data_IF_339739262297
#
_entry.id   IF_339739262297
#
_cell.length_a   1.000
_cell.length_b   1.000
_cell.length_c   1.000
_cell.angle_alpha   90.00
_cell.angle_beta   90.00
_cell.angle_gamma   90.00
#
_symmetry.space_group_name_H-M   'P 1'
#
loop_
_entity.id
_entity.type
_entity.pdbx_description
1 polymer ?
#
# COMPACT_ATOMS: atom_id res chain seq x y z
N UNK A 1 15.60 10.95 7.43
CA UNK A 1 14.13 10.73 8.01
C UNK A 1 14.29 10.93 9.06
N UNK A 2 13.65 12.09 9.97
CA UNK A 2 13.56 11.42 11.55
C UNK A 2 12.41 10.14 12.13
N UNK A 3 12.52 9.28 12.30
CA UNK A 3 12.09 8.34 12.73
C UNK A 3 12.22 8.14 14.37
N UNK A 4 11.05 7.45 14.94
CA UNK A 4 10.97 7.44 15.90
C UNK A 4 11.72 6.33 16.31
N UNK A 5 12.80 6.08 16.64
CA UNK A 5 13.91 5.38 17.72
C UNK A 5 13.31 4.09 18.37
N UNK A 6 12.42 4.66 19.22
CA UNK A 6 11.84 3.69 20.24
C UNK A 6 10.94 3.22 19.70
N UNK A 7 10.77 3.02 18.19
CA UNK A 7 9.90 1.71 17.58
C UNK A 7 10.52 0.98 16.75
N UNK A 8 12.02 0.97 16.94
CA UNK A 8 13.02 0.25 15.87
C UNK A 8 12.66 -1.54 17.21
N UNK A 9 12.28 -1.85 18.05
CA UNK A 9 11.97 -2.56 18.89
C UNK A 9 11.15 -3.68 18.35
N UNK A 10 9.28 -3.05 18.03
CA UNK A 10 8.19 -3.21 17.09
C UNK A 10 8.75 -4.02 15.65
N UNK A 11 9.80 -2.91 14.78
CA UNK A 11 9.94 -3.37 13.61
C UNK A 11 10.70 -4.28 13.58
N UNK A 12 11.53 -5.07 14.38
CA UNK A 12 12.15 -5.77 14.76
C UNK A 12 11.64 -7.68 14.84
N UNK A 13 10.63 -7.08 16.04
CA UNK A 13 9.76 -7.96 16.44
C UNK A 13 9.05 -8.58 14.93
N UNK A 14 8.36 -7.32 14.73
CA UNK A 14 7.38 -7.90 13.34
C UNK A 14 8.12 -8.27 11.90
N UNK A 15 9.50 -8.19 12.13
CA UNK A 15 10.41 -8.74 11.11
C UNK A 15 10.86 -10.12 11.37
N UNK A 16 11.09 -10.53 12.76
CA UNK A 16 10.53 -11.81 13.25
C UNK A 16 9.84 -12.90 13.01
N UNK A 17 8.48 -12.20 13.20
CA UNK A 17 6.92 -12.21 13.12
C UNK A 17 6.88 -13.15 11.63
N UNK A 18 7.15 -12.01 10.86
CA UNK A 18 7.43 -12.28 9.33
C UNK A 18 8.48 -13.49 8.74
N UNK A 19 9.45 -13.72 8.96
CA UNK A 19 10.09 -14.68 8.65
C UNK A 19 9.97 -15.88 9.59
N UNK A 20 9.03 -15.90 10.74
CA UNK A 20 8.92 -17.55 10.66
C UNK A 20 7.66 -17.89 10.03
N UNK A 21 6.58 -17.27 9.90
CA UNK A 21 5.81 -16.84 9.40
C UNK A 21 5.63 -17.49 7.96
N UNK A 22 7.03 -16.76 6.91
CA UNK A 22 7.50 -17.35 6.07
C UNK A 22 8.41 -19.02 5.71
N UNK A 23 8.66 -19.46 6.71
CA UNK A 23 8.84 -21.05 6.91
C UNK A 23 7.77 -21.49 6.01
N UNK A 24 6.30 -21.65 6.21
CA UNK A 24 5.27 -21.78 5.89
C UNK A 24 4.17 -21.31 5.10
N UNK A 25 4.20 -20.24 4.79
CA UNK A 25 3.16 -19.43 4.03
C UNK A 25 4.25 -18.67 2.40
N UNK A 26 5.25 -18.58 2.34
CA UNK A 26 6.02 -17.87 1.58
C UNK A 26 5.22 -16.45 0.98
N UNK A 27 5.27 -15.54 2.61
CA UNK A 27 5.07 -14.52 2.46
C UNK A 27 6.06 -13.24 1.26
N UNK A 28 7.13 -13.49 1.55
CA UNK A 28 8.57 -12.30 0.94
C UNK A 28 9.04 -13.48 0.34
N UNK A 29 9.80 -12.93 -0.75
CA UNK A 29 11.21 -13.72 -1.13
C UNK A 29 12.36 -13.03 -0.33
N UNK A 30 12.30 -11.99 -0.16
CA UNK A 30 13.23 -11.48 0.60
C UNK A 30 13.52 -12.15 2.67
N UNK A 31 14.50 -12.84 2.76
CA UNK A 31 14.58 -13.73 3.86
C UNK A 31 15.94 -12.83 4.74
N UNK A 32 16.73 -12.42 3.98
CA UNK A 32 18.08 -12.19 4.72
C UNK A 32 17.62 -10.54 5.32
N UNK A 33 17.92 -10.50 6.70
CA UNK A 33 17.69 -9.59 7.84
C UNK A 33 17.78 -8.52 7.45
N UNK A 34 19.04 -7.69 7.18
CA UNK A 34 19.65 -6.90 6.49
C UNK A 34 18.70 -6.59 5.20
N UNK A 35 18.36 -7.22 4.26
CA UNK A 35 17.32 -7.08 3.13
C UNK A 35 16.20 -6.88 3.41
N UNK A 36 16.02 -7.49 4.69
CA UNK A 36 13.94 -7.17 5.27
C UNK A 36 14.35 -5.62 5.84
N UNK A 37 15.18 -5.71 6.17
CA UNK A 37 15.61 -3.75 7.66
C UNK A 37 15.26 -3.28 6.15
N UNK A 38 16.49 -3.08 5.05
CA UNK A 38 16.52 -1.98 4.23
C UNK A 38 15.17 -2.14 3.01
N UNK A 39 14.58 -3.21 2.21
CA UNK A 39 13.68 -3.21 0.90
C UNK A 39 12.18 -3.38 1.44
N UNK A 40 12.18 -3.81 2.82
CA UNK A 40 11.09 -3.49 3.35
C UNK A 40 10.88 -2.87 4.40
N UNK A 41 11.51 -2.57 5.89
CA UNK A 41 11.11 -1.54 6.67
C UNK A 41 11.30 -0.35 5.91
N UNK A 42 12.42 -0.06 5.78
CA UNK A 42 13.21 1.77 5.40
C UNK A 42 12.60 2.02 3.87
N UNK A 43 12.46 0.82 3.17
CA UNK A 43 11.78 1.56 2.01
C UNK A 43 10.35 1.96 1.91
N UNK A 44 9.61 1.14 3.22
CA UNK A 44 8.22 1.75 3.48
C UNK A 44 7.72 2.47 4.56
N UNK A 45 9.03 2.71 4.93
CA UNK A 45 9.16 4.16 6.09
C UNK A 45 9.32 5.36 5.29
N UNK A 46 9.42 5.72 4.12
CA UNK A 46 10.36 6.40 3.06
C UNK A 46 8.70 6.83 2.74
N UNK A 47 7.27 6.10 2.59
CA UNK A 47 6.43 7.10 2.52
C UNK A 47 5.80 7.60 3.41
N UNK A 48 6.58 8.02 4.32
CA UNK A 48 6.10 8.69 5.58
C UNK A 48 6.37 10.17 4.93
N UNK A 49 7.35 10.30 4.41
CA UNK A 49 8.01 11.05 4.25
C UNK A 49 7.31 12.20 2.87
N UNK A 50 6.33 11.48 2.38
CA UNK A 50 5.83 12.00 0.61
C UNK A 50 4.13 12.24 0.90
N UNK A 51 3.81 11.91 2.04
CA UNK A 51 2.30 12.61 2.16
C UNK A 51 2.21 13.65 3.96
N UNK A 52 1.27 14.03 4.06
CA UNK A 52 0.53 14.23 5.46
C UNK A 52 -0.63 12.94 6.18
N UNK A 53 -0.08 12.30 6.90
CA UNK A 53 -1.02 11.36 7.52
C UNK A 53 -1.52 11.75 8.78
N UNK A 54 -1.11 12.60 9.19
CA UNK A 54 -1.75 12.99 10.78
C UNK A 54 -3.28 12.90 10.80
N UNK A 55 -4.35 12.15 11.49
CA UNK A 55 -5.30 12.03 11.20
C UNK A 55 -6.34 11.68 10.25
N UNK A 56 -5.53 11.60 9.63
CA UNK A 56 -6.06 10.86 7.46
C UNK A 56 -6.30 9.39 8.12
N UNK A 57 -7.09 9.02 7.49
CA UNK A 57 -8.13 7.27 7.06
C UNK A 57 -7.03 7.43 5.81
N UNK A 58 -6.28 6.07 6.57
CA UNK A 58 -5.21 5.78 5.31
C UNK A 58 -5.65 4.06 4.88
N UNK A 59 -5.56 3.39 3.87
CA UNK A 59 -5.46 2.45 3.23
C UNK A 59 -4.65 1.34 2.65
N UNK A 60 -3.87 0.27 2.85
CA UNK A 60 -2.83 -0.60 2.00
C UNK A 60 -3.64 -1.48 1.47
N UNK A 61 -3.81 -1.18 0.24
CA UNK A 61 -4.42 -1.85 -0.90
C UNK A 61 -3.81 -3.09 -1.56
N UNK A 62 -4.11 -4.17 -1.06
CA UNK A 62 -3.48 -5.51 -0.94
C UNK A 62 -2.01 -5.63 -0.74
N UNK A 63 -2.58 -5.29 0.65
CA UNK A 63 -1.02 -5.30 1.59
C UNK A 63 0.04 -6.70 1.91
N UNK A 64 -0.71 -7.80 1.76
CA UNK A 64 0.08 -8.92 1.44
C UNK A 64 0.82 -9.12 2.91
N UNK A 65 2.16 -9.85 2.85
CA UNK A 65 2.85 -9.31 3.93
C UNK A 65 2.86 -8.61 5.22
N UNK A 66 1.86 -7.37 4.88
CA UNK A 66 1.92 -6.06 5.71
C UNK A 66 3.15 -5.04 5.34
N UNK A 67 2.75 -4.81 3.57
CA UNK A 67 3.80 -3.81 2.89
C UNK A 67 3.51 -3.07 1.98
N UNK A 68 2.92 -1.68 1.95
CA UNK A 68 4.03 -0.84 3.20
C UNK A 68 3.27 -0.56 4.41
N UNK A 69 1.95 -1.29 4.77
CA UNK A 69 0.97 -0.72 5.55
C UNK A 69 1.45 -1.30 7.57
N UNK A 70 2.02 -1.80 7.63
CA UNK A 70 2.72 -2.55 8.82
C UNK A 70 4.17 -1.38 9.34
N UNK A 71 4.92 -1.57 8.42
CA UNK A 71 5.91 -0.25 9.07
C UNK A 71 5.67 0.78 9.06
N UNK A 72 4.74 1.23 8.07
CA UNK A 72 4.32 2.58 8.56
C UNK A 72 3.18 2.91 9.96
N UNK A 73 2.29 2.04 10.02
CA UNK A 73 1.79 1.93 11.34
C UNK A 73 1.96 1.76 12.39
N UNK A 74 3.43 1.14 12.34
CA UNK A 74 4.28 1.21 13.54
C UNK A 74 5.07 2.47 13.97
N UNK A 75 5.78 2.63 12.83
CA UNK A 75 6.34 4.16 12.88
C UNK A 75 5.42 5.09 13.30
N UNK A 76 4.29 5.16 12.70
CA UNK A 76 3.20 5.61 13.44
C UNK A 76 1.99 5.53 13.89
N UNK A 77 1.32 5.96 14.86
CA UNK A 77 0.51 5.68 15.45
C UNK A 77 -1.23 7.20 15.81
N UNK A 78 -0.47 7.75 14.59
CA UNK A 78 -1.72 9.41 14.43
C UNK A 78 -2.20 9.61 13.57
N UNK A 79 -2.53 7.95 12.53
CA UNK A 79 -3.53 7.80 11.76
C UNK A 79 -3.80 6.16 11.89
N UNK A 80 -5.73 6.30 11.56
CA UNK A 80 -6.24 4.78 11.30
C UNK A 80 -5.73 4.33 9.90
N UNK A 81 -5.30 3.25 10.11
CA UNK A 81 -4.47 2.21 8.73
C UNK A 81 -5.56 1.14 8.68
N UNK A 82 -6.13 1.06 8.17
CA UNK A 82 -6.52 -0.49 7.06
C UNK A 82 -5.49 -1.34 6.05
N UNK A 83 -5.17 -2.10 6.78
CA UNK A 83 -4.91 -3.23 6.09
C UNK A 83 -5.96 -4.36 5.24
N UNK A 84 -5.83 -4.37 3.68
CA UNK A 84 -6.76 -4.83 2.64
C UNK A 84 -5.81 -5.83 1.65
N UNK A 85 -6.30 -6.97 2.25
CA UNK A 85 -5.83 -8.87 1.32
C UNK A 85 -7.16 -9.21 0.94
N UNK A 86 -7.06 -9.43 -0.24
CA UNK A 86 -8.00 -10.69 -0.92
C UNK A 86 -7.72 -12.93 0.09
N UNK A 87 -6.63 -12.50 0.40
CA UNK A 87 -6.09 -13.95 0.72
C UNK A 87 -6.42 -13.59 2.65
N UNK A 88 -7.47 -14.69 3.53
CA UNK A 88 -7.43 -15.08 4.52
C UNK A 88 -6.60 -15.21 5.24
N UNK A 89 -5.45 -15.80 4.69
CA UNK A 89 -4.17 -16.53 5.67
C UNK A 89 -3.28 -15.54 5.52
N UNK A 90 -3.01 -14.04 5.18
CA UNK A 90 -2.21 -13.29 5.05
C UNK A 90 -2.84 -12.38 6.14
N UNK A 91 -4.31 -11.82 5.76
CA UNK A 91 -5.38 -11.11 7.27
C UNK A 91 -5.00 -12.17 8.41
N UNK A 92 -4.91 -13.14 8.38
CA UNK A 92 -4.81 -13.70 10.43
C UNK A 92 -3.54 -14.17 10.59
N UNK A 93 -2.86 -13.97 9.42
CA UNK A 93 -1.26 -13.48 10.18
C UNK A 93 -0.84 -12.03 10.72
N UNK A 94 -1.34 -11.04 9.85
CA UNK A 94 -1.01 -9.34 10.35
C UNK A 94 -1.99 -9.20 11.41
N UNK A 95 -3.39 -9.97 11.81
CA UNK A 95 -4.15 -9.57 12.86
C UNK A 95 -3.19 -10.14 14.42
N UNK A 96 -2.74 -11.50 13.73
CA UNK A 96 -2.22 -11.91 14.72
C UNK A 96 -0.82 -10.98 15.61
N UNK A 97 -0.26 -10.68 14.40
CA UNK A 97 1.34 -9.55 14.25
C UNK A 97 1.27 -8.26 14.84
N UNK A 98 -0.14 -7.62 14.63
CA UNK A 98 -0.76 -6.17 15.12
C UNK A 98 -1.11 -7.06 16.64
N UNK A 99 -1.74 -7.71 17.17
CA UNK A 99 -2.43 -8.03 18.24
C UNK A 99 -0.84 -8.08 19.11
N UNK A 100 -0.56 -9.16 18.87
CA UNK A 100 1.26 -8.81 19.50
C UNK A 100 1.91 -8.14 19.81
N UNK A 101 2.23 -6.83 18.73
CA UNK A 101 2.68 -5.49 18.72
C UNK A 101 2.09 -4.19 19.51
N UNK A 102 0.55 -4.93 19.93
CA UNK A 102 -0.40 -3.63 20.69
C UNK A 102 -0.79 -2.27 19.83
N UNK A 103 -0.55 -3.00 18.29
CA UNK A 103 -1.39 -1.60 17.52
C UNK A 103 -2.46 -1.82 17.32
N UNK A 104 -3.17 -0.26 18.12
CA UNK A 104 -4.78 -0.20 17.88
C UNK A 104 -4.91 0.32 16.72
N UNK A 105 -4.12 1.46 16.43
CA UNK A 105 -4.17 2.14 15.00
C UNK A 105 -4.49 0.92 13.29
N UNK A 106 -4.06 -0.02 13.59
CA UNK A 106 -4.79 -0.64 12.49
C UNK A 106 -5.50 -2.02 12.30
N UNK A 107 -6.31 -1.74 11.26
CA UNK A 107 -7.46 -3.01 11.08
C UNK A 107 -7.32 -3.42 10.31
N UNK A 108 -7.47 -5.35 9.91
CA UNK A 108 -6.73 -5.85 9.16
C UNK A 108 -8.14 -6.66 8.46
N UNK A 109 -8.61 -5.98 7.10
CA UNK A 109 -9.94 -6.34 6.47
C UNK A 109 -9.21 -7.61 5.56
N UNK A 110 -10.33 -8.63 5.60
CA UNK A 110 -10.01 -9.76 4.41
C UNK A 110 -11.01 -9.70 3.55
N UNK A 111 -11.23 -9.34 2.53
CA UNK A 111 -11.90 -8.97 1.15
C UNK A 111 -11.20 -8.70 0.22
N UNK A 112 -11.82 -8.61 -1.21
CA UNK A 112 -11.34 -7.92 -2.47
C UNK A 112 -11.54 -6.34 -2.30
N UNK A 113 -10.78 -6.15 -3.02
CA UNK A 113 -10.77 -4.31 -3.28
C UNK A 113 -12.16 -4.24 -3.89
N UNK A 114 -12.45 -4.70 -4.89
CA UNK A 114 -13.61 -4.11 -5.98
C UNK A 114 -15.11 -4.32 -5.11
N UNK A 115 -14.78 -5.46 -3.67
CA UNK A 115 -16.03 -5.74 -3.44
C UNK A 115 -15.88 -4.74 -2.03
N UNK A 116 -14.83 -4.68 -1.23
CA UNK A 116 -14.84 -3.50 -0.41
C UNK A 116 -15.25 -2.03 -0.71
N UNK A 117 -14.73 -1.66 -1.63
CA UNK A 117 -15.25 -0.40 -2.33
C UNK A 117 -16.99 -0.12 -2.23
N UNK A 118 -17.63 -1.39 -2.67
CA UNK A 118 -18.92 -0.90 -2.50
C UNK A 118 -19.58 -0.90 -1.25
N UNK A 119 -18.95 -0.76 0.21
CA UNK A 119 -19.24 0.11 1.28
C UNK A 119 -18.46 1.21 1.64
N UNK A 120 -17.39 1.45 1.29
CA UNK A 120 -16.15 2.27 1.67
C UNK A 120 -15.75 3.26 0.16
N UNK A 121 -16.58 3.64 -0.66
CA UNK A 121 -16.42 4.69 -1.44
C UNK A 121 -15.82 5.95 -1.39
N UNK A 122 -14.83 6.62 -1.34
CA UNK A 122 -14.45 7.38 -0.97
C UNK A 122 -14.03 7.98 0.37
N UNK A 123 -13.76 6.79 1.03
CA UNK A 123 -13.52 7.01 2.81
C UNK A 123 -12.17 7.29 3.11
N UNK A 124 -11.01 7.22 2.09
CA UNK A 124 -9.56 7.59 2.67
C UNK A 124 -9.40 8.69 2.09
N UNK A 125 -8.57 9.26 2.77
CA UNK A 125 -7.80 10.38 2.76
C UNK A 125 -6.42 9.61 1.98
N UNK A 126 -5.55 8.85 2.10
CA UNK A 126 -4.39 7.94 1.77
C UNK A 126 -4.50 6.62 1.03
N UNK A 127 -4.85 6.40 -0.13
CA UNK A 127 -4.46 4.67 -0.24
C UNK A 127 -2.89 4.62 -0.77
N UNK A 128 -2.43 3.49 -0.20
CA UNK A 128 -0.72 3.11 -0.36
C UNK A 128 -0.78 1.77 -0.90
N UNK A 129 0.32 1.04 -1.69
CA UNK A 129 0.17 -0.05 -2.44
C UNK A 129 1.33 -0.34 -3.17
N UNK A 130 2.24 -1.58 -2.58
CA UNK A 130 3.18 -1.80 -3.57
C UNK A 130 3.10 -3.60 -4.17
N UNK A 131 3.87 -3.56 -5.46
CA UNK A 131 4.08 -4.87 -5.88
C UNK A 131 2.35 -5.49 -6.22
N UNK A 132 1.29 -5.33 -6.06
CA UNK A 132 -0.04 -5.97 -6.42
C UNK A 132 -0.63 -6.21 -8.54
N UNK A 133 0.10 -5.13 -8.91
CA UNK A 133 -0.90 -5.42 -9.97
C UNK A 133 0.07 -4.36 -10.89
N UNK A 134 -0.63 -4.59 -12.43
CA UNK A 134 0.26 -3.32 -13.29
C UNK A 134 -1.13 -2.09 -12.82
N UNK A 135 -0.08 -0.78 -12.74
CA UNK A 135 -0.98 -0.03 -12.79
C UNK A 135 -2.13 0.79 -13.17
N UNK A 136 -2.46 0.46 -14.21
CA UNK A 136 -4.23 0.23 -14.72
C UNK A 136 -4.94 -0.31 -13.70
N UNK A 137 -4.58 -1.53 -13.90
CA UNK A 137 -5.79 -2.55 -12.38
C UNK A 137 -5.37 -1.90 -11.24
N UNK A 138 -4.66 -1.92 -10.66
CA UNK A 138 -4.33 -0.96 -9.18
C UNK A 138 -5.05 0.05 -9.05
N UNK A 139 -5.01 1.19 -10.00
CA UNK A 139 -5.53 2.17 -9.88
C UNK A 139 -7.44 1.96 -10.13
N UNK A 140 -7.95 1.24 -10.55
CA UNK A 140 -9.31 0.77 -10.24
C UNK A 140 -9.97 -0.14 -9.15
N UNK A 141 -8.36 -0.63 -8.70
CA UNK A 141 -8.70 -1.56 -7.21
C UNK A 141 -8.85 -0.26 -6.63
N UNK A 142 -8.11 0.96 -6.18
CA UNK A 142 -7.72 2.27 -5.16
C UNK A 142 -8.33 3.21 -5.24
N UNK A 143 -8.08 3.76 -6.76
CA UNK A 143 -8.92 5.02 -6.51
C UNK A 143 -10.55 5.12 -5.96
N UNK A 144 -11.35 4.14 -6.29
CA UNK A 144 -12.67 4.33 -5.76
C UNK A 144 -12.83 4.63 -4.17
N UNK A 145 -11.59 4.27 -3.69
CA UNK A 145 -11.43 3.97 -2.31
C UNK A 145 -10.93 5.69 -1.40
N UNK A 146 -10.29 6.23 -2.45
CA UNK A 146 -9.75 7.41 -2.15
C UNK A 146 -10.71 8.56 -2.52
N UNK A 147 -10.88 9.53 -1.48
CA UNK A 147 -11.68 10.34 -1.39
C UNK A 147 -11.44 11.67 -2.70
N UNK A 148 -12.29 12.68 -2.68
CA UNK A 148 -11.52 13.69 -3.66
C UNK A 148 -11.05 14.45 -2.91
N UNK A 149 -9.89 15.20 -3.62
CA UNK A 149 -8.42 15.69 -2.77
C UNK A 149 -7.90 14.48 -2.38
N UNK A 150 -7.92 13.41 -2.19
CA UNK A 150 -6.97 12.46 -1.69
C UNK A 150 -5.85 12.07 -2.12
N UNK A 151 -4.99 11.52 -1.96
CA UNK A 151 -3.57 11.27 -2.55
C UNK A 151 -3.75 9.65 -2.82
N UNK A 152 -3.42 8.55 -3.89
CA UNK A 152 -2.79 7.18 -4.03
C UNK A 152 -1.31 7.45 -4.53
N UNK A 153 -0.61 6.50 -3.12
CA UNK A 153 0.82 6.30 -3.67
C UNK A 153 1.11 4.57 -3.83
N UNK A 154 1.45 4.76 -5.39
CA UNK A 154 1.69 3.62 -6.05
C UNK A 154 3.23 3.01 -5.82
N UNK A 155 3.87 2.33 -5.41
CA UNK A 155 5.14 1.83 -4.73
C UNK A 155 5.63 1.03 -6.44
N UNK A 156 6.42 1.47 -6.83
CA UNK A 156 6.93 1.22 -8.36
C UNK A 156 8.39 0.79 -8.49
N UNK A 157 8.87 0.01 -9.52
CA UNK A 157 10.07 -0.41 -10.28
C UNK A 157 10.78 1.43 -10.88
N UNK A 158 11.89 1.81 -10.79
CA UNK A 158 11.82 3.03 -11.86
C UNK A 158 11.84 2.40 -13.18
N UNK A 159 11.85 1.41 -13.98
CA UNK A 159 11.40 0.85 -15.27
C UNK A 159 9.82 0.67 -15.53
N UNK A 160 9.55 1.66 -14.74
CA UNK A 160 7.44 1.61 -14.75
C UNK A 160 7.44 2.59 -15.64
N UNK A 161 8.20 3.32 -16.55
CA UNK A 161 7.57 4.62 -17.06
C UNK A 161 6.98 4.16 -18.58
N UNK A 162 6.62 3.14 -19.10
CA UNK A 162 5.68 2.90 -19.81
C UNK A 162 4.16 2.30 -19.40
N UNK A 163 4.79 1.28 -18.40
CA UNK A 163 3.33 0.98 -17.27
C UNK A 163 2.53 2.36 -16.98
N UNK A 164 3.32 3.35 -16.90
CA UNK A 164 2.65 4.71 -16.03
C UNK A 164 2.06 5.76 -17.26
N UNK A 165 2.57 5.79 -18.69
CA UNK A 165 1.96 5.91 -19.81
C UNK A 165 0.81 5.29 -19.73
N UNK A 166 0.66 4.00 -20.09
CA UNK A 166 -0.70 2.90 -20.43
C UNK A 166 -1.77 3.43 -19.43
N UNK A 167 -1.43 4.03 -18.19
CA UNK A 167 -1.97 3.87 -16.67
C UNK A 167 -3.11 5.38 -17.04
N UNK A 168 -2.56 6.23 -17.99
CA UNK A 168 -2.94 7.83 -17.83
C UNK A 168 -4.19 7.99 -18.01
N UNK A 169 -5.16 7.13 -19.21
CA UNK A 169 -6.38 7.10 -19.78
C UNK A 169 -7.02 6.24 -18.16
N UNK A 170 -6.44 5.70 -17.65
CA UNK A 170 -7.66 4.68 -16.68
C UNK A 170 -7.86 5.56 -15.18
N UNK A 171 -6.24 6.07 -14.81
CA UNK A 171 -6.16 6.91 -14.03
C UNK A 171 -7.38 8.36 -14.33
N UNK A 172 -7.38 8.66 -14.73
CA UNK A 172 -8.27 9.78 -15.31
C UNK A 172 -9.64 9.13 -15.43
N UNK A 173 -9.91 8.07 -16.05
CA UNK A 173 -11.74 7.57 -16.48
C UNK A 173 -11.83 7.41 -14.75
N UNK A 174 -11.36 7.12 -13.64
CA UNK A 174 -11.06 6.68 -12.30
C UNK A 174 -11.15 8.07 -11.93
N UNK A 175 -11.11 9.42 -12.03
CA UNK A 175 -11.24 10.79 -11.20
C UNK A 175 -9.77 11.35 -11.07
N UNK A 176 -8.93 10.56 -11.32
CA UNK A 176 -7.34 10.60 -10.77
C UNK A 176 -6.74 11.60 -11.47
N UNK A 177 -5.66 12.17 -11.31
CA UNK A 177 -4.64 12.61 -12.27
C UNK A 177 -3.08 12.09 -11.63
N UNK A 178 -2.35 12.12 -12.32
CA UNK A 178 -0.55 12.02 -11.80
C UNK A 178 -0.18 13.27 -11.59
N UNK A 179 0.03 13.23 -10.28
CA UNK A 179 0.40 14.56 -9.64
C UNK A 179 1.91 14.91 -9.56
N UNK A 180 2.83 13.64 -9.79
CA UNK A 180 3.92 13.58 -8.91
C UNK A 180 4.15 12.09 -9.09
N UNK A 181 5.49 11.52 -10.21
CA UNK A 181 6.55 10.89 -10.05
C UNK A 181 7.93 11.12 -9.34
N UNK A 182 7.90 10.05 -8.38
CA UNK A 182 9.09 11.06 -6.69
C UNK A 182 10.16 9.35 -7.16
N UNK A 183 11.31 9.59 -7.91
CA UNK A 183 12.53 8.39 -7.54
C UNK A 183 13.31 8.91 -6.64
N UNK A 184 13.82 7.55 -5.86
CA UNK A 184 14.36 7.50 -4.65
C UNK A 184 15.39 6.80 -4.42
N UNK A 185 16.25 6.57 -3.59
CA UNK A 185 17.16 5.44 -3.34
C UNK A 185 16.75 5.20 -1.88
N UNK A 186 17.01 3.74 -2.14
CA UNK A 186 16.05 3.17 -0.56
C UNK A 186 17.16 3.32 0.45
N UNK A 187 16.79 3.78 1.45
CA UNK A 187 17.59 4.75 2.79
C UNK A 187 18.87 3.29 2.85
N UNK A 188 20.26 3.16 2.77
CA UNK A 188 20.75 2.49 3.26
C UNK A 188 21.58 1.51 1.97
N UNK A 189 20.92 1.73 0.86
CA UNK A 189 21.28 1.15 -0.26
C UNK A 189 21.73 1.93 -1.49
N UNK A 190 21.75 0.95 -2.41
CA UNK A 190 22.33 1.38 -4.47
C UNK A 190 20.50 1.21 -4.88
N UNK A 191 20.07 0.87 -4.16
CA UNK A 191 18.41 0.45 -4.70
C UNK A 191 17.25 1.50 -4.95
N UNK A 192 17.57 1.75 -6.28
CA UNK A 192 16.23 2.78 -6.62
C UNK A 192 14.93 2.21 -6.68
N UNK A 193 13.69 2.65 -6.27
CA UNK A 193 12.35 2.98 -6.35
C UNK A 193 11.94 4.11 -6.36
N UNK A 194 10.37 3.83 -7.08
CA UNK A 194 9.37 5.11 -7.64
C UNK A 194 8.01 4.81 -6.78
N UNK A 195 7.48 6.04 -6.62
CA UNK A 195 6.59 6.20 -6.00
C UNK A 195 5.42 7.19 -7.29
N UNK A 196 4.57 6.49 -7.60
CA UNK A 196 3.51 7.58 -8.66
C UNK A 196 2.60 7.78 -7.64
N UNK A 197 2.60 9.08 -7.65
CA UNK A 197 1.57 10.13 -6.97
C UNK A 197 0.38 10.53 -7.28
N UNK A 198 -0.55 9.84 -7.15
CA UNK A 198 -1.91 9.94 -8.32
C UNK A 198 -2.75 10.81 -7.37
N UNK A 199 -3.37 11.70 -7.43
CA UNK A 199 -4.24 12.84 -6.80
C UNK A 199 -5.56 12.65 -7.71
N UNK A 200 -6.90 12.32 -6.09
CA UNK A 200 -7.94 12.22 -7.01
C UNK A 200 -8.57 13.51 -6.88
N UNK A 201 -9.11 13.66 -7.97
CA UNK A 201 -9.29 15.17 -8.54
C UNK A 201 -10.99 15.29 -8.78
N UNK A 202 -11.56 14.63 -8.93
CA UNK A 202 -12.95 14.07 -8.65
C UNK A 202 -13.30 12.71 -8.26
N UNK A 203 -14.87 12.49 -7.86
CA UNK A 203 -15.72 11.19 -7.56
C UNK A 203 -15.36 10.38 -8.98
N UNK A 204 -14.98 9.47 -8.60
CA UNK A 204 -14.57 7.77 -9.14
C UNK A 204 -16.50 7.93 -9.71
N UNK A 205 -16.80 7.47 -11.27
CA UNK A 205 -17.70 6.79 -11.84
C UNK A 205 -18.85 5.72 -11.44
N UNK A 206 -19.89 5.82 -10.52
CA UNK A 206 -20.33 4.75 -10.53
C UNK A 206 -20.13 3.08 -10.64
N UNK A 207 -19.77 3.42 -12.00
CA UNK A 207 -19.55 1.71 -12.58
C UNK A 207 -18.03 1.34 -12.21
N UNK A 208 -17.73 2.23 -11.38
CA UNK A 208 -15.83 1.48 -11.14
C UNK A 208 -16.60 1.21 -9.54
N UNK A 209 -15.46 0.34 -9.16
CA UNK A 209 -14.34 -0.79 -9.66
C UNK A 209 -15.54 -1.61 -10.13
N UNK A 210 -15.05 -2.16 -11.54
CA UNK A 210 -15.73 -3.14 -11.95
C UNK A 210 -15.23 -4.85 -11.31
N UNK A 211 -16.57 -5.73 -11.40
CA UNK A 211 -15.61 -7.20 -11.17
C UNK A 211 -14.12 -7.55 -11.42
N UNK A 212 -13.49 -8.26 -10.72
CA UNK A 212 -12.31 -8.37 -10.60
C UNK A 212 -11.89 -9.31 -12.30
N UNK A 213 -12.32 -10.48 -12.68
CA UNK A 213 -12.44 -10.96 -13.63
C UNK A 213 -12.59 -10.00 -15.32
N UNK A 214 -13.27 -9.05 -14.89
CA UNK A 214 -13.02 -8.08 -16.09
C UNK A 214 -12.40 -6.85 -15.78
N UNK A 215 -11.71 -6.57 -14.72
CA UNK A 215 -10.48 -5.97 -14.44
C UNK A 215 -9.30 -6.68 -15.38
N UNK A 216 -8.78 -7.87 -14.55
CA UNK A 216 -8.04 -8.75 -14.68
C UNK A 216 -8.05 -9.11 -16.78
N UNK A 217 -9.08 -9.29 -17.56
CA UNK A 217 -9.71 -9.55 -18.90
C UNK A 217 -8.82 -8.45 -19.61
N UNK A 218 -9.52 -7.35 -19.47
CA UNK A 218 -9.32 -5.99 -20.36
C UNK A 218 -8.94 -4.75 -19.09
N UNK A 219 -7.74 -4.67 -18.78
CA UNK A 219 -7.64 -3.45 -18.12
C UNK A 219 -7.90 -2.21 -19.02
N UNK A 220 -8.34 -0.79 -17.97
CA UNK A 220 -8.41 0.09 -18.58
C UNK A 220 -7.14 0.99 -19.15
N UNK A 221 -7.52 1.59 -20.06
CA UNK A 221 -6.50 2.23 -20.66
C UNK A 221 -6.52 3.89 -20.56
#
# INVERSE_FOLDING_TARGET
>A
MGLDTGKIPQLMEFSRLLLEKNKVMNLTAITEPENVATLHLLDCAYLLTLADYAGKAVIDVGTGAGFPGMPMGILRRDFPLTLLDSLGKRIDFLRESVAMLGLENISCIHARAEDFAAGHRESYDVAVSRAVAALPMLCELALPLVKSGGVFLAMKSVDSDDEIAAARGAIGQLGGKVERIHDYTVPCTEVKHRVVMIRKVRPTPAQFPRPFARIKKSPLK
#
